data_IF_050614982368
#
_entry.id   IF_050614982368
#
_cell.length_a   1.000
_cell.length_b   1.000
_cell.length_c   1.000
_cell.angle_alpha   90.00
_cell.angle_beta   90.00
_cell.angle_gamma   90.00
#
_symmetry.space_group_name_H-M   'P 1'
#
loop_
_entity.id
_entity.type
_entity.pdbx_description
1 polymer ?
#
# COMPACT_ATOMS: atom_id res chain seq x y z
N UNK A 1 11.36 26.31 31.05
CA UNK A 1 13.01 26.34 30.61
C UNK A 1 12.87 26.95 28.96
N UNK A 2 13.17 28.12 28.71
CA UNK A 2 12.90 28.72 26.92
C UNK A 2 13.80 27.77 25.74
N UNK A 3 13.05 27.32 24.83
CA UNK A 3 13.84 26.48 23.49
C UNK A 3 14.22 27.50 22.65
N UNK A 4 15.29 28.53 23.83
CA UNK A 4 15.98 29.14 22.54
C UNK A 4 16.49 28.50 21.00
N UNK A 5 15.97 28.38 20.34
CA UNK A 5 16.68 27.79 19.10
C UNK A 5 18.10 28.83 18.57
N UNK A 6 19.08 28.03 19.14
CA UNK A 6 20.54 28.22 19.04
C UNK A 6 20.75 28.33 17.37
N UNK A 7 21.16 29.19 16.80
CA UNK A 7 20.89 29.35 15.64
C UNK A 7 22.95 29.30 15.67
N UNK A 8 23.05 28.13 14.24
CA UNK A 8 24.90 28.08 13.88
C UNK A 8 25.81 29.26 13.40
N UNK A 9 26.11 30.32 13.81
CA UNK A 9 26.65 31.33 13.72
C UNK A 9 27.47 31.36 12.20
N UNK A 10 27.76 29.70 11.89
CA UNK A 10 28.83 29.70 11.06
C UNK A 10 27.84 29.58 9.54
N UNK A 11 26.69 28.51 9.76
CA UNK A 11 25.78 28.60 8.51
C UNK A 11 24.88 30.02 7.76
N UNK A 12 25.06 30.84 9.77
CA UNK A 12 24.77 32.23 8.41
C UNK A 12 25.37 33.11 8.14
N UNK A 13 26.68 32.61 8.36
CA UNK A 13 27.87 33.55 7.79
C UNK A 13 27.65 32.97 6.16
N UNK A 14 27.91 31.61 6.03
CA UNK A 14 27.59 30.62 4.46
C UNK A 14 26.84 31.59 3.57
N UNK A 15 25.59 31.39 4.60
CA UNK A 15 24.55 31.48 3.93
C UNK A 15 23.85 32.78 3.32
N UNK A 16 25.20 34.38 4.02
CA UNK A 16 24.90 35.35 3.84
C UNK A 16 26.07 35.76 2.36
N UNK A 17 27.04 34.93 2.59
CA UNK A 17 28.50 35.26 1.76
C UNK A 17 27.97 34.51 0.28
N UNK A 18 27.72 35.49 -0.52
CA UNK A 18 27.30 34.86 -2.10
C UNK A 18 28.56 33.88 -2.72
N UNK A 19 30.04 34.64 -2.28
CA UNK A 19 30.93 33.75 -2.81
C UNK A 19 31.73 32.69 -2.65
N UNK A 20 30.75 32.32 -1.11
CA UNK A 20 31.56 31.67 -0.43
C UNK A 20 31.09 29.95 -1.42
N UNK A 21 31.91 29.09 -1.32
CA UNK A 21 32.14 27.75 -1.98
C UNK A 21 30.27 27.02 -1.92
N UNK A 22 30.12 26.55 -0.78
CA UNK A 22 28.52 25.71 -0.16
C UNK A 22 27.13 27.15 -0.23
N UNK A 23 27.88 28.10 -0.71
CA UNK A 23 26.49 29.36 -0.56
C UNK A 23 25.50 28.71 -1.66
N UNK A 24 25.94 28.13 -2.66
CA UNK A 24 24.71 27.48 -3.60
C UNK A 24 23.87 26.13 -3.00
N UNK A 25 25.23 25.25 -2.05
CA UNK A 25 24.27 24.59 -1.44
C UNK A 25 23.46 24.84 -0.37
N UNK A 26 23.65 25.93 0.42
CA UNK A 26 22.66 26.64 1.03
C UNK A 26 21.21 27.07 0.97
N UNK A 27 21.68 27.95 -0.35
CA UNK A 27 19.92 28.27 -1.13
C UNK A 27 19.07 27.36 -1.39
N UNK A 28 19.77 25.76 -1.64
CA UNK A 28 18.96 24.81 -2.82
C UNK A 28 18.04 23.62 -2.37
N UNK A 29 18.09 23.26 -1.05
CA UNK A 29 17.99 22.71 -0.58
C UNK A 29 15.75 22.32 -0.35
N UNK A 30 15.75 23.04 -0.08
CA UNK A 30 14.19 22.76 0.12
C UNK A 30 13.28 23.91 -0.35
N UNK A 31 13.55 25.20 -1.07
CA UNK A 31 12.22 26.29 -1.39
C UNK A 31 12.27 25.94 -2.69
N UNK A 32 10.70 26.02 -2.40
CA UNK A 32 9.91 25.04 -3.23
C UNK A 32 9.27 26.42 -4.47
N UNK A 33 9.18 27.83 -3.72
CA UNK A 33 8.83 29.42 -4.06
C UNK A 33 10.06 30.41 -3.57
N UNK A 34 10.17 31.52 -4.43
CA UNK A 34 10.62 32.65 -3.87
C UNK A 34 10.36 33.59 -4.80
N UNK A 35 10.66 34.75 -4.06
CA UNK A 35 10.54 36.28 -4.59
C UNK A 35 11.60 36.55 -5.55
N UNK A 36 11.21 36.85 -7.00
CA UNK A 36 12.26 36.98 -7.60
C UNK A 36 12.63 38.62 -7.20
N UNK A 37 14.18 38.85 -8.10
CA UNK A 37 14.61 40.36 -8.14
C UNK A 37 13.32 41.31 -8.43
N UNK A 38 12.41 41.25 -9.49
CA UNK A 38 11.41 41.95 -10.02
C UNK A 38 9.98 42.05 -9.26
N UNK A 39 9.92 41.50 -8.20
CA UNK A 39 8.59 40.88 -7.32
C UNK A 39 8.04 39.69 -7.60
N UNK A 40 8.30 39.09 -8.96
CA UNK A 40 7.35 37.80 -9.37
C UNK A 40 8.12 37.31 -8.53
N UNK A 41 6.55 36.58 -8.38
CA UNK A 41 6.94 34.99 -7.25
C UNK A 41 8.01 33.90 -8.68
N UNK A 42 8.83 33.56 -7.87
CA UNK A 42 9.36 31.96 -9.33
C UNK A 42 9.51 30.80 -7.98
N UNK A 43 9.09 29.51 -8.94
CA UNK A 43 8.86 28.67 -8.81
C UNK A 43 9.95 27.36 -8.63
N UNK A 44 10.85 26.44 -8.50
CA UNK A 44 11.23 25.10 -9.00
C UNK A 44 10.75 24.06 -9.06
N UNK A 45 10.65 23.40 -10.77
CA UNK A 45 9.57 22.70 -11.07
C UNK A 45 10.39 21.39 -10.89
N UNK A 46 11.88 21.42 -10.33
CA UNK A 46 12.32 19.96 -9.98
C UNK A 46 12.04 19.93 -8.31
N UNK A 47 12.27 20.69 -7.58
CA UNK A 47 11.48 20.66 -6.06
C UNK A 47 9.67 20.35 -6.32
N UNK A 48 9.39 20.73 -7.48
CA UNK A 48 7.72 20.83 -6.95
C UNK A 48 7.46 19.00 -7.34
N UNK A 49 7.97 18.59 -8.60
CA UNK A 49 7.98 17.37 -9.06
C UNK A 49 8.34 16.29 -8.40
N UNK A 50 9.05 16.89 -6.88
CA UNK A 50 9.86 15.63 -6.31
C UNK A 50 8.73 15.48 -5.05
N UNK A 51 7.25 16.17 -4.90
CA UNK A 51 6.76 15.47 -4.61
C UNK A 51 6.26 15.48 -3.15
N UNK A 52 5.14 14.92 -2.62
CA UNK A 52 4.77 14.40 -1.19
C UNK A 52 4.34 13.51 -0.94
N UNK A 53 4.68 12.61 -0.14
CA UNK A 53 4.32 11.37 0.55
C UNK A 53 3.46 11.76 1.23
N UNK A 54 1.85 11.29 1.26
CA UNK A 54 0.80 11.42 1.87
C UNK A 54 0.78 10.56 2.96
N UNK A 55 -0.10 10.36 3.60
CA UNK A 55 -0.45 9.45 4.81
C UNK A 55 -0.62 8.11 4.73
N UNK A 56 -0.78 7.87 3.30
CA UNK A 56 -1.57 6.63 2.69
C UNK A 56 -0.41 5.82 1.88
N UNK A 57 0.87 6.69 1.95
CA UNK A 57 2.20 6.52 1.43
C UNK A 57 2.38 6.70 0.06
N UNK A 58 1.51 7.05 -0.84
CA UNK A 58 1.71 7.53 -1.98
C UNK A 58 2.59 8.84 -2.34
N UNK A 59 3.03 9.08 -3.36
CA UNK A 59 3.80 9.96 -4.12
C UNK A 59 2.33 11.08 -4.70
N UNK A 60 2.28 12.41 -4.34
CA UNK A 60 1.43 13.57 -4.54
C UNK A 60 2.36 14.31 -5.15
N UNK A 61 1.80 15.57 -6.33
CA UNK A 61 1.96 16.50 -6.51
C UNK A 61 1.49 17.59 -5.87
N UNK A 62 1.47 18.16 -5.29
CA UNK A 62 0.46 19.72 -4.54
C UNK A 62 1.28 20.29 -5.50
N UNK A 63 0.22 21.17 -6.51
CA UNK A 63 0.54 22.29 -7.18
C UNK A 63 0.23 23.34 -6.59
N UNK A 64 -0.91 23.57 -5.41
CA UNK A 64 -0.52 24.75 -4.68
C UNK A 64 0.59 25.34 -4.01
N UNK A 65 1.39 24.34 -4.01
CA UNK A 65 2.48 25.11 -2.93
C UNK A 65 2.33 25.20 -1.06
N UNK A 66 1.16 24.53 -0.78
CA UNK A 66 1.28 24.83 0.11
C UNK A 66 1.36 23.66 1.51
N UNK A 67 2.00 23.06 0.53
CA UNK A 67 2.64 21.82 1.42
C UNK A 67 3.84 21.62 1.29
N UNK A 68 4.69 22.32 2.48
CA UNK A 68 6.47 21.88 2.37
C UNK A 68 6.52 20.95 2.51
N UNK A 69 7.22 20.11 1.80
CA UNK A 69 7.79 18.44 2.04
C UNK A 69 8.12 18.48 3.82
N UNK A 70 7.64 18.43 4.20
CA UNK A 70 7.93 17.50 5.94
C UNK A 70 8.55 15.86 5.43
N UNK A 71 9.97 16.18 5.97
CA UNK A 71 10.56 15.33 5.86
C UNK A 71 9.99 13.71 5.63
N UNK A 72 10.49 12.86 5.34
CA UNK A 72 10.21 11.48 5.44
C UNK A 72 10.02 10.91 7.02
N UNK A 73 9.05 11.17 7.70
CA UNK A 73 8.63 10.09 9.07
C UNK A 73 8.84 9.17 8.65
N UNK A 74 9.14 8.09 8.94
CA UNK A 74 9.29 7.13 9.22
C UNK A 74 7.99 6.55 9.78
N UNK A 75 6.78 6.25 9.46
CA UNK A 75 5.96 6.52 9.97
C UNK A 75 6.13 5.38 11.08
N UNK A 76 6.23 4.97 12.60
CA UNK A 76 6.51 4.02 13.41
C UNK A 76 5.10 2.82 12.76
N UNK A 77 6.30 1.86 12.43
CA UNK A 77 4.87 0.95 11.82
C UNK A 77 3.45 0.64 12.62
N UNK A 78 2.34 1.33 12.55
CA UNK A 78 1.49 1.21 13.35
C UNK A 78 1.28 0.02 14.11
N UNK A 79 0.83 -0.22 15.43
CA UNK A 79 0.75 -1.43 16.25
C UNK A 79 -0.07 -2.16 15.78
N UNK A 80 0.53 -3.96 15.23
CA UNK A 80 -0.58 -4.70 14.42
C UNK A 80 -1.59 -4.87 15.61
N UNK A 81 -2.71 -4.43 14.99
CA UNK A 81 -4.11 -4.72 15.79
C UNK A 81 -4.42 -5.99 15.73
N UNK A 82 -4.30 -7.18 16.71
CA UNK A 82 -4.70 -8.17 16.61
C UNK A 82 -6.24 -8.29 16.96
N UNK A 83 -6.87 -8.76 16.21
CA UNK A 83 -8.61 -9.18 16.38
C UNK A 83 -8.90 -10.51 17.02
N UNK A 84 -9.82 -10.46 17.56
CA UNK A 84 -9.94 -11.72 18.46
C UNK A 84 -10.64 -12.86 17.52
N UNK A 85 -9.97 -14.14 17.73
CA UNK A 85 -9.89 -15.15 16.70
C UNK A 85 -11.78 -15.58 16.62
N UNK A 86 -12.14 -15.49 15.58
CA UNK A 86 -13.26 -16.04 15.29
C UNK A 86 -13.64 -17.26 14.65
N UNK A 87 -13.74 -18.55 15.14
CA UNK A 87 -13.51 -19.50 14.51
C UNK A 87 -14.97 -20.11 14.36
N UNK A 88 -15.17 -20.42 12.78
CA UNK A 88 -16.52 -21.44 12.17
C UNK A 88 -16.11 -22.84 11.94
N UNK A 89 -16.32 -23.82 12.91
CA UNK A 89 -16.23 -24.84 13.06
C UNK A 89 -17.08 -25.82 12.15
N UNK A 90 -18.41 -25.32 11.89
CA UNK A 90 -19.59 -25.77 10.99
C UNK A 90 -19.85 -25.33 10.24
N UNK A 91 -19.56 -24.16 9.30
CA UNK A 91 -20.14 -22.87 8.46
C UNK A 91 -21.69 -23.52 8.28
N UNK A 92 -22.39 -22.94 8.17
CA UNK A 92 -23.66 -22.57 7.43
C UNK A 92 -23.71 -22.97 6.24
N UNK A 93 -23.03 -22.09 5.58
CA UNK A 93 -23.21 -22.09 3.71
C UNK A 93 -21.56 -21.39 3.77
N UNK A 94 -20.59 -21.54 2.46
CA UNK A 94 -19.61 -21.48 1.91
C UNK A 94 -19.54 -20.05 0.61
N UNK A 95 -19.18 -19.09 0.86
CA UNK A 95 -18.50 -18.24 -0.15
C UNK A 95 -17.26 -18.47 -0.75
N UNK A 96 -17.17 -19.03 -2.53
CA UNK A 96 -16.07 -19.24 -2.87
C UNK A 96 -15.80 -18.23 -3.69
N UNK A 97 -14.06 -17.70 -3.35
CA UNK A 97 -13.32 -17.08 -4.09
C UNK A 97 -12.08 -17.30 -4.43
N UNK A 98 -12.08 -17.30 -6.12
CA UNK A 98 -11.01 -17.93 -6.93
C UNK A 98 -9.85 -16.45 -7.08
N UNK A 99 -9.05 -15.78 -6.55
CA UNK A 99 -8.17 -14.92 -6.38
C UNK A 99 -7.60 -14.77 -7.68
N UNK A 100 -7.26 -14.31 -8.46
CA UNK A 100 -6.38 -14.13 -9.62
C UNK A 100 -4.49 -14.55 -9.02
N UNK A 101 -3.89 -14.15 -7.94
CA UNK A 101 -2.75 -14.01 -7.28
C UNK A 101 -1.62 -13.86 -8.51
N UNK A 102 -1.72 -13.03 -9.60
CA UNK A 102 -0.76 -12.60 -10.36
C UNK A 102 0.80 -12.46 -9.51
N UNK A 103 1.64 -13.32 -9.97
CA UNK A 103 3.09 -13.42 -9.14
C UNK A 103 3.01 -13.96 -7.37
N UNK A 104 1.73 -15.08 -7.42
CA UNK A 104 1.86 -15.63 -6.14
C UNK A 104 1.24 -14.69 -4.92
N UNK A 105 0.84 -13.78 -4.73
CA UNK A 105 0.86 -12.74 -4.20
C UNK A 105 -0.98 -12.60 -3.93
N UNK A 106 -1.60 -12.14 -3.11
CA UNK A 106 -3.22 -11.03 -3.10
C UNK A 106 -2.67 -9.95 -3.29
N UNK A 107 -3.38 -9.38 -4.72
CA UNK A 107 -3.38 -8.25 -5.24
C UNK A 107 -4.47 -7.45 -4.36
N UNK A 108 -4.38 -6.09 -4.73
CA UNK A 108 -5.24 -5.15 -4.30
C UNK A 108 -6.53 -5.64 -4.48
N UNK A 109 -7.27 -6.35 -5.85
CA UNK A 109 -8.36 -6.46 -6.23
C UNK A 109 -8.60 -7.47 -5.88
N UNK A 110 -7.92 -9.01 -5.38
CA UNK A 110 -7.92 -10.21 -4.39
C UNK A 110 -8.62 -9.39 -2.78
N UNK A 111 -8.00 -8.71 -2.60
CA UNK A 111 -8.28 -8.22 -1.37
C UNK A 111 -9.61 -7.91 -0.88
N UNK A 112 -10.00 -7.13 -1.61
CA UNK A 112 -11.25 -6.46 -2.23
C UNK A 112 -12.68 -7.15 -2.09
N UNK A 113 -12.14 -8.10 -3.08
CA UNK A 113 -13.13 -9.21 -3.21
C UNK A 113 -13.28 -10.11 -1.79
N UNK A 114 -12.19 -10.38 -1.33
CA UNK A 114 -12.24 -11.30 0.19
C UNK A 114 -12.43 -10.67 0.96
N UNK A 115 -12.57 -9.34 0.97
CA UNK A 115 -13.34 -8.58 2.22
C UNK A 115 -14.73 -8.29 2.22
N UNK A 116 -14.98 -8.29 1.01
CA UNK A 116 -16.52 -8.46 0.36
C UNK A 116 -17.21 -9.88 0.62
N UNK A 117 -16.57 -10.35 0.18
CA UNK A 117 -16.85 -12.08 0.78
C UNK A 117 -16.99 -12.44 2.24
N UNK A 118 -16.40 -12.06 2.46
CA UNK A 118 -16.33 -12.08 4.30
C UNK A 118 -17.41 -11.67 4.86
N UNK A 119 -17.55 -10.24 4.38
CA UNK A 119 -19.21 -9.07 4.36
C UNK A 119 -20.48 -10.15 4.34
N UNK A 120 -20.42 -10.77 2.90
CA UNK A 120 -21.10 -11.55 2.90
C UNK A 120 -21.96 -12.86 3.76
N UNK A 121 -20.59 -13.81 4.08
CA UNK A 121 -20.48 -14.70 4.62
C UNK A 121 -20.86 -14.50 6.27
N UNK A 122 -20.70 -13.47 6.93
CA UNK A 122 -21.21 -12.87 8.17
C UNK A 122 -20.86 -13.49 9.30
N UNK A 123 -21.42 -13.73 10.20
CA UNK A 123 -20.79 -14.62 11.53
C UNK A 123 -20.72 -16.25 11.33
N UNK A 124 -21.80 -16.89 10.16
CA UNK A 124 -22.54 -17.91 10.68
C UNK A 124 -22.30 -19.09 8.94
N UNK A 125 -21.14 -17.92 7.83
CA UNK A 125 -20.56 -18.57 6.83
C UNK A 125 -19.34 -18.73 6.82
N UNK A 126 -18.31 -19.20 5.98
CA UNK A 126 -17.00 -19.23 5.90
C UNK A 126 -16.73 -18.93 4.57
N UNK A 127 -15.75 -18.46 4.38
CA UNK A 127 -14.97 -17.57 3.18
C UNK A 127 -13.70 -18.98 2.62
N UNK A 128 -13.92 -19.76 1.24
CA UNK A 128 -13.40 -20.36 0.11
C UNK A 128 -12.59 -20.04 -0.08
N UNK A 129 -11.13 -19.81 -0.03
CA UNK A 129 -10.02 -19.67 -1.22
C UNK A 129 -10.17 -20.42 -1.84
N UNK A 130 -10.01 -20.26 -3.53
CA UNK A 130 -9.54 -21.61 -4.00
C UNK A 130 -8.34 -20.89 -5.26
N UNK A 131 -7.65 -21.60 -5.31
CA UNK A 131 -5.78 -21.28 -5.82
C UNK A 131 -5.34 -22.89 -6.61
N UNK A 132 -4.88 -22.01 -8.01
CA UNK A 132 -4.38 -22.41 -8.96
C UNK A 132 -2.63 -22.51 -8.76
N UNK A 133 -2.32 -24.08 -8.95
CA UNK A 133 -0.50 -23.97 -9.05
C UNK A 133 -0.10 -22.82 -7.04
N UNK A 134 1.19 -22.33 -7.15
CA UNK A 134 2.19 -22.03 -6.32
C UNK A 134 2.04 -20.62 -5.86
N UNK A 135 1.50 -20.64 -4.70
CA UNK A 135 1.20 -19.34 -4.28
C UNK A 135 2.55 -18.87 -2.63
N UNK A 136 2.58 -18.03 -2.75
CA UNK A 136 3.69 -17.18 -2.25
C UNK A 136 3.21 -16.31 -0.90
N UNK A 137 2.17 -16.41 -0.93
CA UNK A 137 1.33 -15.57 0.03
C UNK A 137 1.14 -15.89 1.76
N UNK A 138 0.96 -15.12 2.81
CA UNK A 138 1.37 -16.02 4.23
C UNK A 138 0.34 -15.07 5.14
N UNK A 139 -0.53 -14.27 4.00
CA UNK A 139 -1.28 -13.15 4.91
C UNK A 139 -2.61 -13.49 4.46
N UNK A 140 -2.97 -14.77 4.09
CA UNK A 140 -4.92 -15.58 3.95
C UNK A 140 -5.66 -15.21 4.96
N UNK A 141 -5.17 -15.52 6.13
CA UNK A 141 -6.04 -15.39 7.62
C UNK A 141 -6.16 -14.01 7.57
N UNK A 142 -5.47 -12.91 7.29
CA UNK A 142 -5.67 -11.75 7.80
C UNK A 142 -6.22 -11.00 6.48
N UNK A 143 -6.29 -11.67 6.02
CA UNK A 143 -7.23 -11.12 4.00
C UNK A 143 -8.69 -11.62 4.50
N UNK A 144 -8.98 -12.31 5.31
CA UNK A 144 -10.79 -12.91 5.59
C UNK A 144 -10.90 -13.98 4.97
N UNK A 145 -9.81 -14.99 4.59
CA UNK A 145 -9.90 -16.00 4.18
C UNK A 145 -10.31 -16.72 5.71
N UNK A 146 -11.23 -18.22 5.70
CA UNK A 146 -11.42 -18.85 6.59
C UNK A 146 -10.67 -20.23 5.87
N UNK A 147 -11.11 -20.90 4.65
CA UNK A 147 -10.70 -21.85 4.28
C UNK A 147 -9.98 -21.75 3.05
N UNK A 148 -9.05 -22.82 2.98
CA UNK A 148 -7.94 -22.56 1.72
C UNK A 148 -7.77 -23.92 1.01
N UNK A 149 -8.43 -23.61 -0.50
CA UNK A 149 -8.79 -25.13 -1.12
C UNK A 149 -7.33 -24.77 -2.17
N UNK A 150 -6.00 -25.52 -1.96
CA UNK A 150 -5.14 -25.68 -3.12
C UNK A 150 -5.24 -26.79 -4.08
N UNK A 151 -5.48 -26.46 -5.28
CA UNK A 151 -5.20 -27.39 -6.78
C UNK A 151 -3.97 -26.91 -7.11
N UNK A 152 -3.09 -28.39 -6.99
CA UNK A 152 -1.51 -28.46 -7.61
C UNK A 152 -1.80 -28.86 -8.96
N UNK A 153 -0.54 -28.64 -9.61
CA UNK A 153 -0.53 -29.95 -10.93
C UNK A 153 -0.45 -28.68 -11.95
N UNK A 154 0.86 -29.36 -12.94
CA UNK A 154 1.59 -28.49 -13.69
C UNK A 154 0.73 -28.19 -15.21
N UNK A 155 -0.45 -28.93 -15.23
CA UNK A 155 -1.58 -28.04 -15.98
C UNK A 155 -2.05 -26.74 -15.83
N UNK A 156 -1.73 -26.22 -14.26
CA UNK A 156 -2.14 -25.04 -14.38
C UNK A 156 -1.18 -23.52 -14.06
N UNK A 157 -0.12 -24.40 -14.79
CA UNK A 157 1.07 -23.49 -14.77
C UNK A 157 1.10 -22.62 -16.29
N UNK A 158 0.48 -21.72 -15.70
CA UNK A 158 0.17 -20.43 -17.33
C UNK A 158 -1.82 -20.49 -17.63
N UNK A 159 -1.54 -20.79 -18.73
CA UNK A 159 -3.16 -19.79 -19.04
C UNK A 159 -3.81 -21.59 -19.45
N UNK A 160 -4.66 -22.22 -18.62
CA UNK A 160 -5.05 -22.93 -18.67
C UNK A 160 -7.13 -23.22 -18.35
N UNK A 161 -7.55 -22.67 -19.33
CA UNK A 161 -9.12 -21.85 -18.92
C UNK A 161 -9.94 -23.19 -18.54
N UNK A 162 -9.48 -24.35 -19.78
CA UNK A 162 -10.29 -25.45 -19.68
C UNK A 162 -10.14 -26.56 -18.60
N UNK A 163 -8.87 -26.30 -18.32
CA UNK A 163 -8.92 -27.10 -16.74
C UNK A 163 -9.46 -26.28 -15.82
N UNK A 164 -8.94 -25.23 -15.65
CA UNK A 164 -9.52 -24.62 -14.52
C UNK A 164 -10.86 -24.28 -14.28
N UNK A 165 -12.11 -24.51 -15.46
CA UNK A 165 -13.14 -24.30 -15.10
C UNK A 165 -13.95 -25.98 -14.70
N UNK A 166 -13.16 -27.09 -15.29
CA UNK A 166 -13.23 -28.07 -14.99
C UNK A 166 -12.94 -28.59 -13.30
N UNK A 167 -11.54 -28.07 -12.93
CA UNK A 167 -11.67 -28.26 -11.30
C UNK A 167 -12.49 -27.25 -10.18
N UNK A 168 -13.01 -26.19 -11.15
CA UNK A 168 -13.97 -25.52 -10.26
C UNK A 168 -14.85 -25.65 -10.34
N UNK A 169 -15.49 -26.93 -11.72
CA UNK A 169 -16.91 -27.64 -11.53
C UNK A 169 -16.86 -28.78 -10.36
N UNK A 170 -15.89 -29.21 -10.01
CA UNK A 170 -15.70 -30.02 -8.98
C UNK A 170 -15.62 -29.69 -7.80
N UNK A 171 -15.67 -28.35 -7.23
CA UNK A 171 -15.39 -27.78 -6.44
C UNK A 171 -16.88 -26.99 -5.94
N UNK A 172 -17.63 -26.67 -7.04
CA UNK A 172 -18.95 -26.04 -7.27
C UNK A 172 -19.87 -27.90 -6.59
N UNK A 173 -19.51 -28.59 -7.07
CA UNK A 173 -20.46 -29.96 -6.95
C UNK A 173 -19.89 -30.80 -5.68
N UNK A 174 -18.49 -30.38 -4.82
CA UNK A 174 -18.24 -30.54 -3.54
C UNK A 174 -18.73 -29.52 -2.74
N UNK A 175 -18.89 -28.28 -2.75
CA UNK A 175 -18.92 -27.51 -1.62
C UNK A 175 -20.17 -26.87 -1.68
N UNK A 176 -20.69 -26.92 -2.83
CA UNK A 176 -22.17 -26.16 -2.72
C UNK A 176 -21.66 -24.82 -2.32
N UNK A 177 -21.22 -23.69 -3.01
CA UNK A 177 -21.29 -22.56 -2.60
C UNK A 177 -22.26 -21.64 -3.18
N UNK A 178 -22.49 -20.65 -2.13
CA UNK A 178 -23.52 -19.59 -2.66
C UNK A 178 -23.12 -18.74 -3.09
#
# INVERSE_FOLDING_TARGET
>A
MSDIIRRDPRAEWIARNRLHPLHAAMQSQNQTSWMGPNGLIRKNPHAIAAGFIGPAGIKRIDRSGAQQGGGQKRGAASAVVQLPLHLVEQPSHIIAVVPDMVGGRLSSHDKDLLGLARQLAGDSGAVLAVLFGEDKESAFDSAGVDRLLRIAGETFDGYAPEARVLALSAVDGQFAPR
#
